data_IF_547211355249
#
_entry.id   IF_547211355249
#
_cell.length_a   1.000
_cell.length_b   1.000
_cell.length_c   1.000
_cell.angle_alpha   90.00
_cell.angle_beta   90.00
_cell.angle_gamma   90.00
#
_symmetry.space_group_name_H-M   'P 1'
#
loop_
_entity.id
_entity.type
_entity.pdbx_description
1 polymer ?
#
# COMPACT_ATOMS: atom_id res chain seq x y z
N UNK A 1 -21.24 -3.40 23.43
CA UNK A 1 -20.63 -4.79 22.60
C UNK A 1 -19.78 -4.00 21.50
N UNK A 2 -18.47 -4.53 21.73
CA UNK A 2 -17.93 -4.02 20.46
C UNK A 2 -17.50 -5.25 19.41
N UNK A 3 -18.34 -5.05 18.34
CA UNK A 3 -17.64 -6.23 17.27
C UNK A 3 -16.84 -6.08 16.94
N UNK A 4 -16.13 -7.48 17.10
CA UNK A 4 -14.24 -7.79 17.07
C UNK A 4 -14.44 -7.83 15.54
N UNK A 5 -13.37 -7.09 14.74
CA UNK A 5 -13.21 -7.27 13.26
C UNK A 5 -13.52 -8.58 12.92
N UNK A 6 -13.67 -9.29 11.86
CA UNK A 6 -13.15 -10.86 11.44
C UNK A 6 -11.84 -11.24 11.61
N UNK A 7 -11.43 -11.96 11.92
CA UNK A 7 -10.01 -12.32 12.26
C UNK A 7 -9.45 -12.52 10.67
N UNK A 8 -9.04 -11.80 10.08
CA UNK A 8 -8.16 -12.02 8.38
C UNK A 8 -7.56 -13.88 8.54
N UNK A 9 -7.58 -14.30 9.34
CA UNK A 9 -6.72 -15.46 9.77
C UNK A 9 -7.98 -16.83 9.51
N UNK A 10 -9.25 -16.46 9.46
CA UNK A 10 -10.47 -17.35 9.41
C UNK A 10 -10.67 -17.17 7.88
N UNK A 11 -9.56 -16.50 6.75
CA UNK A 11 -10.06 -16.86 5.26
C UNK A 11 -9.01 -17.56 4.85
N UNK A 12 -9.23 -18.93 4.21
CA UNK A 12 -8.28 -20.01 3.66
C UNK A 12 -7.68 -19.04 2.46
N UNK A 13 -6.62 -19.44 2.31
CA UNK A 13 -5.52 -18.97 1.55
C UNK A 13 -5.52 -20.20 0.40
N UNK A 14 -5.74 -19.64 -0.49
CA UNK A 14 -5.48 -18.49 -1.53
C UNK A 14 -6.74 -17.85 -2.07
N UNK A 15 -7.71 -18.21 -1.59
CA UNK A 15 -9.22 -17.80 -2.01
C UNK A 15 -9.41 -16.09 -1.12
N UNK A 16 -8.56 -15.50 -0.62
CA UNK A 16 -8.91 -14.25 -0.27
C UNK A 16 -9.14 -13.17 -1.55
N UNK A 17 -9.99 -13.26 -1.94
CA UNK A 17 -10.51 -11.76 -2.83
C UNK A 17 -11.10 -10.63 -2.04
N UNK A 18 -10.02 -10.09 -1.13
CA UNK A 18 -9.89 -9.04 -0.74
C UNK A 18 -9.20 -8.16 -0.81
N UNK A 19 -9.17 -6.68 -1.31
CA UNK A 19 -8.31 -5.65 -0.79
C UNK A 19 -8.08 -5.08 -0.09
N UNK A 20 -7.30 -4.39 0.52
CA UNK A 20 -6.58 -3.91 1.58
C UNK A 20 -6.36 -2.17 0.83
N UNK A 21 -7.01 -0.99 1.62
CA UNK A 21 -6.89 0.22 1.40
C UNK A 21 -6.36 0.84 2.83
N UNK A 22 -6.29 2.48 2.87
CA UNK A 22 -6.25 3.14 3.59
C UNK A 22 -7.21 3.75 4.36
N UNK A 23 -8.11 3.77 3.59
CA UNK A 23 -9.57 4.23 4.06
C UNK A 23 -9.25 5.62 3.70
N UNK A 24 -9.69 6.38 5.06
CA UNK A 24 -9.35 8.01 5.53
C UNK A 24 -7.80 8.04 5.56
N UNK A 25 -7.73 9.49 4.54
CA UNK A 25 -6.49 9.91 4.98
C UNK A 25 -6.12 11.57 5.05
N UNK A 26 -5.87 12.16 5.77
CA UNK A 26 -5.72 13.29 6.03
C UNK A 26 -6.89 13.95 5.93
N UNK A 27 -8.33 14.02 6.29
CA UNK A 27 -9.17 14.19 6.30
C UNK A 27 -9.91 14.45 7.91
N UNK A 28 -11.38 14.51 7.97
CA UNK A 28 -11.62 15.17 9.67
C UNK A 28 -11.98 13.40 10.40
N UNK A 29 -11.99 12.34 9.53
CA UNK A 29 -11.97 11.24 10.63
C UNK A 29 -10.28 10.58 10.81
N UNK A 30 -9.60 10.57 9.98
CA UNK A 30 -8.36 10.44 9.68
C UNK A 30 -7.23 11.23 9.58
N UNK A 31 -6.20 12.11 10.79
CA UNK A 31 -5.54 13.25 10.55
C UNK A 31 -4.55 12.72 9.77
N UNK A 32 -4.05 11.33 9.61
CA UNK A 32 -2.79 11.07 9.26
C UNK A 32 -2.59 10.19 7.93
N UNK A 33 -2.10 9.51 7.57
CA UNK A 33 -1.53 8.78 5.89
C UNK A 33 -1.11 9.34 5.05
N UNK A 34 -0.37 8.75 3.98
CA UNK A 34 0.09 9.43 2.53
C UNK A 34 -1.10 8.30 1.17
N UNK A 35 -1.65 7.91 1.71
CA UNK A 35 -1.99 6.73 0.85
C UNK A 35 -0.98 5.60 -0.13
N UNK A 36 0.17 5.35 1.03
CA UNK A 36 1.35 4.48 0.79
C UNK A 36 0.75 3.31 1.08
N UNK A 37 0.36 2.57 -0.27
CA UNK A 37 0.42 1.05 0.33
C UNK A 37 1.19 0.43 0.43
N UNK A 38 2.90 0.33 0.64
CA UNK A 38 3.74 -0.52 1.45
C UNK A 38 3.42 -0.01 3.55
N UNK A 39 2.45 1.04 3.60
CA UNK A 39 2.34 1.68 4.55
C UNK A 39 1.20 0.55 5.58
N UNK A 40 0.06 0.38 4.30
CA UNK A 40 -0.96 0.34 4.88
C UNK A 40 -0.74 -1.32 4.55
N UNK A 41 0.09 -2.18 3.80
CA UNK A 41 0.19 -3.31 3.73
C UNK A 41 1.01 -3.84 5.10
N UNK A 42 1.90 -3.21 5.58
CA UNK A 42 2.74 -3.32 6.71
C UNK A 42 1.93 -3.26 7.61
N UNK A 43 1.10 -2.56 7.93
CA UNK A 43 0.22 -2.42 8.95
C UNK A 43 -1.09 -3.14 9.07
N UNK A 44 -1.22 -3.70 7.84
CA UNK A 44 -2.19 -4.99 7.81
C UNK A 44 -1.86 -6.22 8.22
N UNK A 45 -0.06 -6.63 7.69
CA UNK A 45 0.49 -7.70 8.22
C UNK A 45 0.53 -7.68 9.81
N UNK A 46 1.04 -6.68 10.28
CA UNK A 46 1.15 -6.32 12.13
C UNK A 46 -0.12 -7.09 12.41
N UNK A 47 -0.95 -6.39 12.25
CA UNK A 47 -2.63 -6.69 12.53
C UNK A 47 -3.64 -7.35 12.87
N UNK A 48 -3.22 -8.04 11.19
CA UNK A 48 -3.60 -9.30 10.63
C UNK A 48 -2.97 -10.67 10.59
N UNK A 49 -1.64 -10.35 11.66
CA UNK A 49 -0.35 -11.58 11.07
C UNK A 49 -0.71 -12.20 9.57
N UNK A 50 -0.44 -11.48 8.87
CA UNK A 50 -0.59 -12.02 7.56
C UNK A 50 0.98 -12.12 7.11
N UNK A 51 1.94 -12.56 8.09
CA UNK A 51 3.20 -12.64 7.53
C UNK A 51 3.75 -14.26 7.52
N UNK A 52 2.60 -15.02 8.00
CA UNK A 52 3.00 -16.75 8.27
C UNK A 52 2.25 -17.57 7.34
N UNK A 53 2.69 -17.66 6.27
CA UNK A 53 3.99 -16.76 5.47
C UNK A 53 3.11 -15.56 4.88
N UNK A 54 4.20 -15.00 4.25
CA UNK A 54 3.78 -13.68 3.32
C UNK A 54 2.72 -14.18 2.23
N UNK A 55 3.56 -15.74 1.78
CA UNK A 55 2.90 -15.77 0.29
C UNK A 55 2.63 -14.43 -0.77
N UNK A 56 1.28 -14.83 -0.83
CA UNK A 56 0.26 -14.01 -1.68
C UNK A 56 -0.12 -12.93 -0.98
N UNK A 57 -0.07 -12.63 -0.23
CA UNK A 57 -0.64 -11.80 0.54
C UNK A 57 -0.48 -10.07 -0.21
N UNK A 58 0.98 -9.72 -0.72
CA UNK A 58 1.28 -8.41 -1.49
C UNK A 58 -0.05 -8.28 -2.59
N UNK A 59 -0.26 -9.45 -2.83
CA UNK A 59 -1.63 -9.06 -3.86
C UNK A 59 -3.01 -8.71 -3.33
N UNK A 60 -3.14 -8.14 -2.26
CA UNK A 60 -4.53 -7.71 -1.83
C UNK A 60 -4.05 -6.13 -1.56
N UNK A 61 -2.67 -5.05 -2.11
CA UNK A 61 -2.57 -4.39 -2.27
C UNK A 61 -2.18 -3.83 -3.41
N UNK A 62 -2.56 -5.05 -4.58
CA UNK A 62 -1.91 -4.54 -6.28
C UNK A 62 -2.67 -5.73 -6.69
N UNK A 63 -2.80 -7.05 -7.43
CA UNK A 63 -3.60 -7.57 -8.51
C UNK A 63 -4.83 -7.02 -7.84
N UNK A 64 -5.25 -8.15 -6.25
CA UNK A 64 -6.79 -7.95 -6.34
C UNK A 64 -7.22 -6.73 -6.53
N UNK A 65 -7.17 -5.47 -5.95
CA UNK A 65 -8.05 -4.10 -5.96
C UNK A 65 -7.40 -3.67 -7.43
N UNK A 66 -7.00 -4.47 -8.30
CA UNK A 66 -6.78 -3.80 -9.77
C UNK A 66 -8.04 -4.46 -10.31
N UNK A 67 -7.84 -5.78 -10.13
CA UNK A 67 -9.09 -6.70 -10.49
C UNK A 67 -10.64 -6.71 -10.09
N UNK A 68 -10.73 -6.16 -9.18
CA UNK A 68 -12.11 -5.58 -7.91
C UNK A 68 -12.33 -4.47 -8.78
N UNK A 69 -11.50 -3.26 -9.76
CA UNK A 69 -11.92 -2.21 -9.89
C UNK A 69 -11.97 -2.39 -11.14
N UNK A 70 -11.72 -3.19 -11.75
CA UNK A 70 -11.80 -3.92 -13.69
C UNK A 70 -10.32 -3.39 -14.26
N UNK A 71 -9.37 -2.91 -13.45
CA UNK A 71 -8.07 -2.66 -14.44
C UNK A 71 -7.51 -3.75 -14.87
N UNK A 72 -7.76 -4.10 -16.18
CA UNK A 72 -7.32 -4.74 -16.77
C UNK A 72 -5.65 -4.37 -16.97
N UNK A 73 -5.00 -5.54 -16.53
CA UNK A 73 -3.31 -5.71 -17.03
C UNK A 73 -2.40 -4.59 -16.00
N UNK A 74 -2.97 -4.24 -14.91
CA UNK A 74 -2.34 -3.57 -14.28
C UNK A 74 -2.40 -4.48 -12.77
N UNK A 75 -1.44 -4.25 -11.59
CA UNK A 75 -1.28 -4.66 -10.58
C UNK A 75 -0.27 -5.87 -10.62
N UNK A 76 0.30 -6.42 -11.57
CA UNK A 76 0.72 -7.67 -11.66
C UNK A 76 2.19 -7.62 -12.65
N UNK A 77 3.29 -7.61 -12.60
CA UNK A 77 4.64 -7.28 -13.61
C UNK A 77 4.63 -8.72 -14.47
N UNK A 78 4.49 -8.10 -15.56
CA UNK A 78 4.66 -8.96 -16.96
C UNK A 78 5.41 -8.48 -17.58
N UNK A 79 5.82 -9.13 -18.99
CA UNK A 79 6.25 -8.89 -20.23
C UNK A 79 5.29 -8.35 -20.95
N UNK A 80 5.24 -6.75 -21.37
CA UNK A 80 4.19 -5.84 -22.26
C UNK A 80 3.61 -5.82 -21.11
N UNK A 81 3.35 -5.36 -20.27
CA UNK A 81 2.40 -4.78 -18.89
C UNK A 81 2.77 -3.53 -19.22
N UNK A 82 1.75 -2.82 -18.26
CA UNK A 82 2.23 -1.85 -17.66
C UNK A 82 3.40 -1.49 -16.82
N UNK A 83 4.15 -0.46 -17.43
CA UNK A 83 5.58 0.06 -16.13
C UNK A 83 5.18 0.67 -14.95
N UNK A 84 4.13 0.45 -14.53
CA UNK A 84 3.71 0.97 -13.43
C UNK A 84 4.26 0.29 -12.30
N UNK A 85 5.32 0.52 -11.48
CA UNK A 85 6.08 -0.21 -10.29
C UNK A 85 6.27 1.06 -9.20
N UNK A 86 6.67 0.33 -8.17
CA UNK A 86 7.24 0.88 -6.86
C UNK A 86 8.78 0.22 -6.59
N UNK A 87 9.85 0.07 -6.92
CA UNK A 87 11.26 -0.35 -6.51
C UNK A 87 11.90 -0.24 -5.45
N UNK A 88 12.21 -0.83 -4.43
CA UNK A 88 12.85 -0.84 -3.57
C UNK A 88 14.15 -1.24 -3.29
N UNK A 89 15.08 -0.46 -2.47
CA UNK A 89 16.32 -1.50 -2.50
C UNK A 89 16.48 -2.51 -0.83
N UNK A 90 15.41 -2.46 -0.52
CA UNK A 90 15.20 -4.33 0.19
C UNK A 90 15.04 -5.15 -0.43
N UNK A 91 16.29 -6.00 -0.16
CA UNK A 91 16.34 -7.49 -0.94
C UNK A 91 15.28 -8.99 -0.13
N UNK A 92 14.75 -8.34 0.93
CA UNK A 92 13.71 -9.42 1.36
C UNK A 92 12.85 -9.03 2.35
N UNK A 93 11.72 -9.47 2.29
CA UNK A 93 10.19 -9.30 2.97
C UNK A 93 10.47 -8.38 3.77
N UNK A 94 11.65 -9.13 5.07
CA UNK A 94 12.03 -8.44 6.49
C UNK A 94 12.57 -7.07 6.32
N UNK A 95 13.35 -7.32 5.07
CA UNK A 95 13.94 -5.44 5.13
C UNK A 95 13.01 -4.86 5.08
N UNK A 96 11.80 -5.11 3.64
CA UNK A 96 11.10 -4.33 2.98
C UNK A 96 9.81 -3.72 4.15
N UNK A 97 9.81 -4.54 5.13
CA UNK A 97 8.81 -4.58 6.26
C UNK A 97 9.13 -3.82 7.37
N UNK A 98 10.42 -3.68 7.72
CA UNK A 98 11.40 -3.17 8.80
C UNK A 98 11.37 -1.83 9.01
N UNK A 99 10.63 -0.98 8.04
CA UNK A 99 10.86 0.34 8.12
C UNK A 99 10.19 0.87 6.71
N UNK A 100 9.89 2.02 6.91
CA UNK A 100 9.52 3.02 5.94
C UNK A 100 10.26 3.29 4.69
N UNK A 101 10.27 2.64 4.01
CA UNK A 101 11.14 3.02 2.25
C UNK A 101 11.01 4.12 1.66
N UNK A 102 11.41 5.45 2.01
CA UNK A 102 11.90 6.84 2.10
C UNK A 102 12.40 6.96 0.46
N UNK A 103 13.40 5.44 0.81
CA UNK A 103 14.36 5.76 -0.86
C UNK A 103 13.75 5.10 -1.75
N UNK A 104 12.55 4.62 -2.18
CA UNK A 104 12.11 4.04 -3.18
C UNK A 104 12.11 5.06 -4.01
N UNK A 105 11.85 4.30 -5.54
CA UNK A 105 11.74 4.56 -6.90
C UNK A 105 10.41 4.41 -7.82
N UNK A 106 9.89 5.65 -7.56
CA UNK A 106 8.26 5.02 -8.34
C UNK A 106 8.15 5.11 -9.52
N UNK A 107 8.18 4.40 -10.81
CA UNK A 107 7.94 4.81 -11.92
C UNK A 107 6.66 4.02 -12.49
N UNK A 108 5.90 5.43 -13.19
CA UNK A 108 4.90 5.31 -13.90
C UNK A 108 4.81 5.58 -15.27
N UNK A 109 4.01 4.71 -16.14
CA UNK A 109 4.25 4.62 -17.44
C UNK A 109 5.60 4.31 -18.00
N UNK A 110 6.56 3.62 -17.24
CA UNK A 110 7.70 3.79 -17.78
C UNK A 110 8.44 4.61 -17.61
N UNK A 111 8.34 5.52 -16.73
CA UNK A 111 9.30 6.94 -16.18
C UNK A 111 9.20 7.30 -14.83
N UNK A 112 10.15 7.02 -14.17
CA UNK A 112 10.32 7.76 -12.89
C UNK A 112 9.22 9.37 -13.17
N UNK A 113 9.05 9.23 -11.50
CA UNK A 113 8.40 10.65 -11.10
C UNK A 113 9.13 11.21 -9.98
N UNK A 114 8.69 11.96 -10.13
CA UNK A 114 9.22 13.17 -8.79
C UNK A 114 8.38 12.76 -7.27
N UNK A 115 8.63 11.98 -6.92
CA UNK A 115 8.34 11.91 -5.12
C UNK A 115 8.73 12.87 -4.05
N UNK A 116 9.49 14.18 -4.15
CA UNK A 116 9.59 14.97 -3.04
C UNK A 116 8.69 15.52 -2.62
N UNK A 117 8.65 15.36 -1.06
CA UNK A 117 7.39 15.70 0.11
C UNK A 117 7.08 17.33 -0.60
N UNK A 118 5.77 17.94 -0.34
CA UNK A 118 5.81 19.16 -0.28
C UNK A 118 6.12 19.32 0.87
N UNK A 119 6.44 21.01 1.02
CA UNK A 119 6.95 21.89 2.09
C UNK A 119 5.81 21.88 2.72
N UNK A 120 5.45 21.84 3.83
CA UNK A 120 4.59 22.07 4.75
C UNK A 120 4.56 23.49 4.76
N UNK A 121 5.77 24.64 5.22
CA UNK A 121 6.20 26.04 5.38
C UNK A 121 5.30 26.45 4.11
N UNK A 122 4.93 25.65 3.24
CA UNK A 122 3.92 27.09 2.08
C UNK A 122 2.65 27.06 2.23
N UNK A 123 2.26 26.57 3.59
CA UNK A 123 1.16 26.61 3.90
C UNK A 123 0.76 27.57 5.48
N UNK A 124 2.38 27.83 5.71
CA UNK A 124 2.01 29.13 6.69
C UNK A 124 1.07 30.24 6.88
N UNK A 125 1.41 30.87 5.13
CA UNK A 125 0.87 32.03 5.03
C UNK A 125 -0.89 31.82 5.42
N UNK A 126 -1.19 30.90 4.84
CA UNK A 126 -2.98 30.41 4.65
C UNK A 126 -3.33 30.06 6.72
N UNK A 127 -2.01 29.60 7.24
CA UNK A 127 -3.09 29.29 8.61
C UNK A 127 -2.07 29.94 9.53
N UNK A 128 -1.58 31.27 9.14
CA UNK A 128 -1.95 32.72 10.09
C UNK A 128 -2.41 33.35 10.29
N UNK A 129 -3.66 32.75 11.11
CA UNK A 129 -5.03 33.61 11.54
C UNK A 129 -4.53 34.28 12.85
#
# INVERSE_FOLDING_TARGET
RSRGAPSLRSLPPPSLQGAIASDNCRDPFFAYGDHDGLEVFTQSARIGHLDHPIGDWPTAITSTPADMMGLEGVGKIRAGGTADLVVFKARSFNELMARGQRDRVVIRKGKQIDTTLPDYAELDDLMAL
#
